data_IF_416071818787
#
_entry.id   IF_416071818787
#
_cell.length_a   1.000
_cell.length_b   1.000
_cell.length_c   1.000
_cell.angle_alpha   90.00
_cell.angle_beta   90.00
_cell.angle_gamma   90.00
#
_symmetry.space_group_name_H-M   'P 1'
#
loop_
_entity.id
_entity.type
_entity.pdbx_description
1 polymer ?
#
# COMPACT_ATOMS: atom_id res chain seq x y z
N UNK A 1 -10.04 -17.63 35.18
CA UNK A 1 -9.42 -16.84 34.70
C UNK A 1 -9.11 -17.44 33.07
N UNK A 2 -9.45 -17.20 32.18
CA UNK A 2 -9.35 -18.08 30.89
C UNK A 2 -8.14 -17.90 30.66
N UNK A 3 -7.18 -19.36 30.31
CA UNK A 3 -5.64 -18.97 29.42
C UNK A 3 -6.33 -18.45 28.29
N UNK A 4 -5.77 -17.30 28.68
CA UNK A 4 -5.48 -16.36 26.60
C UNK A 4 -4.26 -16.96 26.21
N UNK A 5 -4.29 -18.43 25.29
CA UNK A 5 -3.02 -18.18 24.48
C UNK A 5 -3.54 -17.46 23.39
N UNK A 6 -2.47 -16.68 22.83
CA UNK A 6 -2.79 -15.67 22.29
C UNK A 6 -2.26 -16.69 21.04
N UNK A 7 -3.43 -16.56 19.90
CA UNK A 7 -3.62 -17.91 18.72
C UNK A 7 -2.31 -17.75 18.35
N UNK A 8 -1.22 -18.72 17.94
CA UNK A 8 -0.11 -18.01 17.18
C UNK A 8 -0.19 -17.90 15.34
N UNK A 9 -0.74 -16.56 15.47
CA UNK A 9 -0.83 -16.26 13.78
C UNK A 9 0.38 -16.04 13.44
N UNK A 10 1.31 -17.11 13.37
CA UNK A 10 2.54 -16.53 12.95
C UNK A 10 2.44 -16.04 11.45
N UNK A 11 2.90 -14.43 10.97
CA UNK A 11 3.13 -14.39 10.15
C UNK A 11 3.22 -14.80 9.00
N UNK A 12 1.91 -14.99 7.84
CA UNK A 12 2.30 -15.19 6.39
C UNK A 12 3.60 -14.56 5.69
N UNK A 13 4.29 -15.44 5.30
CA UNK A 13 5.19 -15.03 4.52
C UNK A 13 4.96 -14.89 3.35
N UNK A 14 4.78 -13.80 2.27
CA UNK A 14 4.81 -13.78 1.00
C UNK A 14 6.07 -13.41 0.32
N UNK A 15 6.62 -14.50 -0.81
CA UNK A 15 7.38 -13.96 -1.68
C UNK A 15 6.98 -13.04 -2.68
N UNK A 16 8.18 -12.08 -3.14
CA UNK A 16 8.07 -11.19 -3.75
C UNK A 16 9.13 -11.00 -4.63
N UNK A 17 8.71 -11.15 -6.05
CA UNK A 17 9.72 -10.97 -7.39
C UNK A 17 10.77 -10.20 -7.12
N UNK A 18 11.70 -10.08 -7.44
CA UNK A 18 12.98 -9.18 -7.40
C UNK A 18 12.56 -7.64 -7.84
N UNK A 19 12.03 -7.77 -9.47
CA UNK A 19 11.47 -6.63 -9.87
C UNK A 19 10.36 -5.55 -9.25
N UNK A 20 9.37 -6.43 -8.55
CA UNK A 20 8.45 -5.78 -7.48
C UNK A 20 8.70 -5.27 -6.11
N UNK A 21 10.48 -5.40 -5.79
CA UNK A 21 10.21 -5.25 -4.39
C UNK A 21 10.30 -3.73 -4.40
N UNK A 22 11.14 -3.08 -5.06
CA UNK A 22 11.54 -1.75 -4.97
C UNK A 22 10.25 -0.59 -5.39
N UNK A 23 8.89 -1.41 -5.79
CA UNK A 23 7.42 -0.86 -5.99
C UNK A 23 6.87 -0.85 -3.91
N UNK A 24 7.22 -2.43 -3.72
CA UNK A 24 7.08 -2.87 -2.71
C UNK A 24 7.45 -2.12 -1.51
N UNK A 25 8.80 -1.50 -1.51
CA UNK A 25 9.61 -0.63 -0.64
C UNK A 25 8.71 1.29 -0.86
N UNK A 26 8.25 1.62 -1.71
CA UNK A 26 7.80 2.37 -1.89
C UNK A 26 6.12 2.46 -1.49
N UNK A 27 5.57 1.67 -1.38
CA UNK A 27 4.18 1.73 -0.59
C UNK A 27 4.60 1.43 0.49
N UNK A 28 5.49 0.33 0.96
CA UNK A 28 5.11 0.54 2.86
C UNK A 28 5.67 1.76 3.22
N UNK A 29 6.49 2.91 2.70
CA UNK A 29 6.83 4.34 2.44
C UNK A 29 5.53 5.01 2.99
N UNK A 30 4.65 5.21 2.05
CA UNK A 30 3.54 5.85 1.93
C UNK A 30 2.44 4.44 2.14
N UNK A 31 2.35 3.78 2.86
CA UNK A 31 1.19 3.03 3.20
C UNK A 31 -0.47 3.16 4.02
N UNK A 32 0.30 4.34 4.55
CA UNK A 32 -0.29 5.01 5.81
C UNK A 32 -1.08 6.20 5.01
N UNK A 33 -0.93 6.66 3.94
CA UNK A 33 -1.27 7.93 3.37
C UNK A 33 -2.37 7.74 2.38
N UNK A 34 -3.46 7.18 2.74
CA UNK A 34 -4.92 7.22 2.42
C UNK A 34 -5.99 7.75 2.49
N UNK A 35 -6.44 8.29 0.90
CA UNK A 35 -7.27 9.63 0.72
C UNK A 35 -8.87 8.43 1.15
N UNK A 36 -9.54 9.39 2.28
CA UNK A 36 -10.77 8.84 2.70
C UNK A 36 -11.75 9.57 2.65
N UNK A 37 -12.62 8.91 2.44
CA UNK A 37 -14.32 9.54 2.63
C UNK A 37 -15.27 8.85 3.56
N UNK A 38 -15.38 9.61 4.97
CA UNK A 38 -16.30 9.31 5.77
C UNK A 38 -17.68 9.62 5.57
N UNK A 39 -18.45 8.86 5.61
CA UNK A 39 -19.65 9.41 5.84
C UNK A 39 -21.02 8.08 6.91
N UNK A 40 -22.13 8.37 6.66
CA UNK A 40 -23.13 7.79 7.04
C UNK A 40 -23.14 5.99 6.39
N UNK A 41 -23.04 5.75 5.91
CA UNK A 41 -22.24 4.38 5.78
C UNK A 41 -20.71 3.79 5.62
N UNK A 42 -20.49 4.62 6.48
CA UNK A 42 -18.86 3.93 6.67
C UNK A 42 -17.67 4.96 6.46
N UNK A 43 -16.67 4.08 6.41
CA UNK A 43 -15.46 4.96 5.46
C UNK A 43 -15.33 4.35 4.18
N UNK A 44 -14.79 5.10 2.83
CA UNK A 44 -14.37 4.84 1.78
C UNK A 44 -12.93 4.92 1.18
N UNK A 45 -12.39 4.08 1.32
CA UNK A 45 -10.93 4.08 0.86
C UNK A 45 -10.80 4.62 -0.98
N UNK A 46 -10.40 5.83 -1.19
CA UNK A 46 -10.14 6.48 -2.55
C UNK A 46 -8.99 5.92 -3.62
N UNK A 47 -8.02 5.88 -2.72
CA UNK A 47 -6.17 5.64 -2.88
C UNK A 47 -5.44 6.11 -2.33
N UNK A 48 -4.17 5.84 -2.99
CA UNK A 48 -3.21 6.75 -1.99
C UNK A 48 -2.86 8.28 -2.45
N UNK A 49 -2.47 8.97 -1.50
CA UNK A 49 -2.07 10.13 -1.82
C UNK A 49 -1.02 10.64 -2.64
N UNK A 50 -1.22 10.36 -4.14
CA UNK A 50 -0.46 11.06 -5.05
C UNK A 50 0.89 11.91 -4.88
N UNK A 51 0.61 13.38 -4.42
CA UNK A 51 1.39 14.06 -3.61
C UNK A 51 2.20 13.72 -2.34
N UNK A 52 2.24 12.85 -1.65
CA UNK A 52 2.73 11.68 -0.45
C UNK A 52 3.63 10.79 -1.47
N UNK A 53 3.18 10.79 -2.73
CA UNK A 53 3.76 9.56 -3.30
C UNK A 53 5.14 10.32 -4.33
N UNK A 54 4.49 11.75 -5.07
CA UNK A 54 5.72 12.52 -5.25
C UNK A 54 6.99 13.13 -5.09
N UNK A 55 6.46 13.46 -3.60
CA UNK A 55 7.57 14.17 -2.58
C UNK A 55 8.47 12.79 -1.79
N UNK A 56 7.91 11.19 -2.02
CA UNK A 56 8.30 10.46 -1.38
C UNK A 56 10.02 10.53 -2.16
N UNK A 57 11.04 10.44 -0.90
CA UNK A 57 12.56 10.78 -1.92
C UNK A 57 12.94 9.37 -2.76
N UNK A 58 12.52 8.22 -2.51
CA UNK A 58 12.54 7.14 -3.54
C UNK A 58 11.96 7.19 -4.64
N UNK A 59 11.05 7.97 -4.96
CA UNK A 59 10.25 8.21 -6.05
C UNK A 59 10.89 9.40 -6.84
N UNK A 60 11.12 10.66 -6.31
CA UNK A 60 11.62 11.75 -6.63
C UNK A 60 13.24 11.76 -6.75
N UNK A 61 13.63 10.83 -6.47
CA UNK A 61 15.43 10.59 -7.55
C UNK A 61 15.43 10.05 -8.35
N UNK A 62 14.63 9.42 -8.83
CA UNK A 62 14.56 8.32 -10.08
C UNK A 62 14.27 9.40 -11.28
N UNK A 63 15.18 8.36 -12.46
CA UNK A 63 15.11 9.12 -13.68
C UNK A 63 13.26 9.35 -14.21
N UNK A 64 12.25 10.03 -15.11
CA UNK A 64 11.77 10.55 -15.89
C UNK A 64 10.80 8.58 -15.92
N UNK A 65 11.23 8.01 -16.81
CA UNK A 65 10.86 6.43 -17.27
C UNK A 65 10.90 5.69 -15.94
N UNK A 66 11.78 6.00 -15.29
CA UNK A 66 11.91 5.27 -14.49
C UNK A 66 10.99 5.44 -13.16
N UNK A 67 10.17 6.42 -13.26
CA UNK A 67 8.89 7.30 -12.42
C UNK A 67 8.05 6.69 -12.74
N UNK A 68 7.98 6.34 -13.87
CA UNK A 68 6.43 5.66 -14.46
C UNK A 68 6.00 4.42 -14.61
N UNK A 69 7.28 3.87 -14.62
CA UNK A 69 7.36 2.14 -14.10
C UNK A 69 7.22 2.42 -12.81
N UNK A 70 7.65 2.86 -11.31
CA UNK A 70 7.68 2.59 -10.43
C UNK A 70 6.28 2.82 -10.29
N UNK A 71 5.40 4.12 -10.46
CA UNK A 71 4.23 4.43 -10.64
C UNK A 71 2.88 3.60 -11.00
N UNK A 72 3.29 3.29 -12.23
CA UNK A 72 2.31 1.49 -12.50
C UNK A 72 2.78 0.69 -11.97
N UNK A 73 3.51 -0.03 -11.15
CA UNK A 73 3.51 -1.18 -10.36
C UNK A 73 2.76 -0.88 -8.94
N UNK A 74 3.27 0.45 -8.34
CA UNK A 74 2.90 0.93 -7.36
C UNK A 74 1.01 0.88 -7.16
N UNK A 75 0.65 1.31 -8.73
CA UNK A 75 -1.16 0.91 -8.48
C UNK A 75 -1.34 -0.27 -8.83
N UNK A 76 -1.03 -0.97 -9.16
CA UNK A 76 -1.34 -2.67 -8.85
C UNK A 76 -1.33 -3.17 -7.78
N UNK A 77 -0.24 -2.38 -6.70
CA UNK A 77 -0.55 -2.40 -5.10
C UNK A 77 -1.84 -1.85 -4.48
N UNK A 78 -2.12 -0.59 -4.96
CA UNK A 78 -2.82 0.54 -4.35
C UNK A 78 -4.39 -0.48 -5.00
N UNK A 79 -4.41 -1.42 -6.44
CA UNK A 79 -6.03 -1.36 -6.68
C UNK A 79 -6.28 -2.32 -5.93
N UNK A 80 -5.09 -3.74 -5.45
CA UNK A 80 -5.52 -4.77 -4.74
C UNK A 80 -5.81 -4.62 -3.22
N UNK A 81 -4.76 -3.71 -2.53
CA UNK A 81 -5.61 -3.26 -1.27
C UNK A 81 -6.53 -1.94 -1.20
N UNK A 82 -7.36 -1.60 -2.22
CA UNK A 82 -8.65 -1.14 -2.12
C UNK A 82 -9.70 -2.09 -2.32
N UNK A 83 -9.11 -3.18 -3.04
CA UNK A 83 -10.41 -4.67 -3.18
C UNK A 83 -10.44 -4.91 -1.94
N UNK A 84 -9.54 -5.10 -1.21
CA UNK A 84 -9.45 -5.69 0.03
C UNK A 84 -10.20 -4.52 1.28
N UNK A 85 -9.51 -3.30 1.26
CA UNK A 85 -10.20 -2.28 2.33
C UNK A 85 -11.64 -2.25 1.85
N UNK A 86 -12.03 -1.75 0.85
CA UNK A 86 -13.54 -1.85 0.87
C UNK A 86 -14.59 -2.63 0.29
N UNK A 87 -13.49 -4.08 0.36
CA UNK A 87 -14.59 -5.36 0.71
C UNK A 87 -16.00 -5.62 1.95
N UNK A 88 -17.00 -5.47 1.52
CA UNK A 88 -17.91 -5.51 2.45
C UNK A 88 -18.57 -6.77 3.38
#
# INVERSE_FOLDING_TARGET
MDDYEPDDVSPEHCAVWPENWPALELFLGVQTQWRIVAGMGGAQYQGLDYGAIYAHPRLARLGFDEQDERLEQLRHIEVGALEVMNAR
#
